data_IF_877526167437
#
_entry.id   IF_877526167437
#
_cell.length_a   1.000
_cell.length_b   1.000
_cell.length_c   1.000
_cell.angle_alpha   90.00
_cell.angle_beta   90.00
_cell.angle_gamma   90.00
#
_symmetry.space_group_name_H-M   'P 1'
#
loop_
_entity.id
_entity.type
_entity.pdbx_description
1 polymer ?
#
# COMPACT_ATOMS: atom_id res chain seq x y z
N UNK A 1 -9.20 0.70 4.27
CA UNK A 1 -7.80 0.58 4.41
C UNK A 1 -7.08 1.58 3.51
N UNK A 2 -7.80 2.37 1.88
CA UNK A 2 -7.21 3.41 1.36
C UNK A 2 -6.86 4.73 2.19
N UNK A 3 -8.52 4.87 2.76
CA UNK A 3 -8.70 6.39 3.11
C UNK A 3 -7.31 6.79 4.45
N UNK A 4 -7.27 5.34 5.13
CA UNK A 4 -5.94 5.16 6.43
C UNK A 4 -4.39 5.63 6.01
N UNK A 5 -3.97 4.50 4.94
CA UNK A 5 -3.34 5.23 3.96
C UNK A 5 -2.83 6.69 3.11
N UNK A 6 -3.96 7.27 2.92
CA UNK A 6 -4.13 8.70 2.57
C UNK A 6 -3.67 9.55 3.50
N UNK A 7 -4.60 9.13 4.72
CA UNK A 7 -4.32 10.24 6.02
C UNK A 7 -2.81 10.24 6.46
N UNK A 8 -2.09 8.74 5.98
CA UNK A 8 -0.96 8.80 6.59
C UNK A 8 0.42 9.79 6.18
N UNK A 9 -0.01 9.25 5.02
CA UNK A 9 0.69 10.01 3.75
C UNK A 9 0.78 11.88 3.96
N UNK A 10 -0.44 12.06 3.97
CA UNK A 10 -1.11 13.47 3.73
C UNK A 10 -0.70 14.60 5.47
N UNK A 11 -0.05 13.21 6.66
CA UNK A 11 -0.01 13.81 7.89
C UNK A 11 1.91 14.22 7.51
N UNK A 12 2.43 13.23 7.01
CA UNK A 12 3.97 13.06 6.20
C UNK A 12 3.92 14.80 5.25
N UNK A 13 3.17 15.52 5.05
CA UNK A 13 3.45 16.38 3.95
C UNK A 13 3.61 15.40 2.55
N UNK A 14 2.85 14.64 2.10
CA UNK A 14 3.32 13.54 1.07
C UNK A 14 1.99 13.93 -0.22
N UNK A 15 2.61 14.32 -1.04
CA UNK A 15 1.30 14.39 -2.21
C UNK A 15 1.39 13.48 -2.98
N UNK A 16 0.10 12.67 -2.94
CA UNK A 16 -0.22 11.63 -3.97
C UNK A 16 -0.20 12.25 -5.72
N UNK A 17 0.27 11.57 -6.36
CA UNK A 17 0.35 11.52 -7.53
C UNK A 17 -0.59 10.57 -8.44
N UNK A 18 -0.42 9.53 -8.13
CA UNK A 18 -1.23 8.23 -8.72
C UNK A 18 -1.49 7.66 -7.68
N UNK A 19 -3.02 6.36 -7.51
CA UNK A 19 -2.71 5.29 -6.82
C UNK A 19 -3.51 3.87 -7.50
N UNK A 20 -3.05 3.31 -7.38
CA UNK A 20 -3.35 2.14 -8.01
C UNK A 20 -3.55 0.56 -7.25
N UNK A 21 -4.86 0.14 -7.03
CA UNK A 21 -4.91 -0.89 -6.46
C UNK A 21 -4.63 -1.94 -7.44
N UNK A 22 -4.06 -2.98 -7.38
CA UNK A 22 -4.70 -4.53 -7.98
C UNK A 22 -4.89 -5.72 -7.62
N UNK A 23 -5.81 -6.22 -7.56
CA UNK A 23 -6.42 -7.81 -6.99
C UNK A 23 -4.57 -8.11 -6.89
N UNK A 24 -4.42 -9.10 -5.76
CA UNK A 24 -3.14 -9.95 -5.75
C UNK A 24 -3.38 -10.93 -6.29
N UNK A 25 -2.33 -12.06 -7.01
CA UNK A 25 -2.56 -12.91 -7.64
C UNK A 25 -2.51 -14.11 -6.80
N UNK A 26 -3.99 -14.08 -5.96
CA UNK A 26 -4.13 -15.58 -5.44
C UNK A 26 -4.83 -16.42 -6.44
N UNK A 27 -4.53 -17.07 -7.10
CA UNK A 27 -5.15 -18.31 -7.61
C UNK A 27 -5.99 -18.82 -7.01
N UNK A 28 -7.55 -18.29 -6.93
CA UNK A 28 -8.55 -19.52 -6.71
C UNK A 28 -9.20 -19.77 -7.83
N UNK A 29 -9.17 -21.06 -8.52
CA UNK A 29 -9.61 -21.74 -9.34
C UNK A 29 -10.76 -22.97 -8.96
N UNK A 30 -10.63 -22.59 -7.86
CA UNK A 30 -12.16 -23.88 -6.98
C UNK A 30 -13.17 -22.38 -6.58
N UNK A 31 -14.21 -22.70 -7.19
CA UNK A 31 -15.26 -21.80 -7.19
C UNK A 31 -16.26 -22.20 -5.49
N UNK A 32 -15.57 -23.52 -5.36
CA UNK A 32 -16.36 -23.94 -3.64
C UNK A 32 -16.32 -23.78 -2.20
N UNK A 33 -14.70 -22.81 -2.20
CA UNK A 33 -14.37 -22.97 -0.91
C UNK A 33 -13.85 -21.44 -0.63
N UNK A 34 -14.52 -20.37 -0.89
CA UNK A 34 -14.32 -18.98 0.05
C UNK A 34 -14.36 -19.08 1.57
N UNK A 35 -13.58 -19.57 2.03
CA UNK A 35 -13.21 -19.19 3.43
C UNK A 35 -12.63 -17.98 3.95
N UNK A 36 -12.77 -16.93 5.17
CA UNK A 36 -12.29 -15.87 4.95
C UNK A 36 -10.86 -15.38 4.88
N UNK A 37 -9.99 -17.28 5.18
CA UNK A 37 -9.00 -16.88 4.67
C UNK A 37 -8.40 -17.02 3.63
N UNK A 38 -9.08 -17.22 2.47
CA UNK A 38 -8.66 -17.29 1.03
C UNK A 38 -9.03 -16.20 0.58
N UNK A 39 -9.32 -14.87 0.96
CA UNK A 39 -9.23 -13.78 0.22
C UNK A 39 -8.14 -13.38 -0.54
N UNK A 40 -7.45 -13.09 -1.38
CA UNK A 40 -6.38 -12.71 -2.01
C UNK A 40 -5.79 -11.70 -1.77
N UNK A 41 -4.81 -11.32 -0.95
CA UNK A 41 -4.36 -9.53 -0.79
C UNK A 41 -4.73 -8.88 -2.06
N UNK A 42 -4.57 -7.40 -1.63
CA UNK A 42 -5.09 -6.42 -2.65
C UNK A 42 -3.70 -5.76 -2.61
N UNK A 43 -2.65 -5.51 -3.21
CA UNK A 43 -1.42 -4.75 -3.47
C UNK A 43 -2.26 -3.06 -4.26
N UNK A 44 -1.00 -2.09 -3.37
CA UNK A 44 -1.54 -0.75 -2.94
C UNK A 44 -0.11 -0.27 -3.93
N UNK A 45 -0.22 0.27 -5.03
CA UNK A 45 0.71 1.22 -5.58
C UNK A 45 0.62 2.62 -5.73
N UNK A 46 1.41 3.21 -4.34
CA UNK A 46 1.21 4.52 -5.04
C UNK A 46 2.59 5.21 -5.46
N UNK A 47 2.05 6.28 -6.68
CA UNK A 47 2.87 7.13 -7.24
C UNK A 47 2.94 8.15 -6.16
N UNK A 48 3.87 9.17 -5.58
CA UNK A 48 4.32 10.49 -5.13
C UNK A 48 4.65 11.23 -6.31
N UNK A 49 4.20 12.78 -5.71
CA UNK A 49 4.84 14.09 -6.20
C UNK A 49 6.72 13.99 -5.47
N UNK A 50 7.29 14.85 -5.70
CA UNK A 50 8.87 14.83 -4.98
C UNK A 50 8.36 15.11 -3.47
N UNK A 51 9.48 14.76 -2.57
CA UNK A 51 9.02 14.33 -1.40
C UNK A 51 10.33 13.98 -0.74
N UNK A 52 10.07 14.64 0.52
CA UNK A 52 11.82 14.42 1.48
C UNK A 52 12.01 13.00 1.40
N UNK A 53 12.90 12.02 1.61
CA UNK A 53 13.02 10.81 2.04
C UNK A 53 12.74 10.66 2.79
N UNK A 54 12.88 11.00 4.27
CA UNK A 54 12.71 11.19 5.47
C UNK A 54 11.26 11.33 5.81
N UNK A 55 10.50 11.85 5.09
CA UNK A 55 9.03 11.71 5.15
C UNK A 55 8.50 10.66 4.65
N UNK A 56 9.56 10.10 3.88
CA UNK A 56 8.89 9.12 3.09
C UNK A 56 8.81 7.76 3.94
N UNK A 57 10.30 7.72 4.57
CA UNK A 57 10.71 6.51 5.32
C UNK A 57 9.71 6.34 6.60
N UNK A 58 9.33 7.66 7.52
CA UNK A 58 8.78 8.19 8.52
C UNK A 58 7.33 7.25 8.11
N UNK A 59 6.61 7.85 7.14
CA UNK A 59 5.08 7.23 6.62
C UNK A 59 5.19 5.84 6.53
N UNK A 60 6.12 5.02 5.73
CA UNK A 60 6.09 3.92 5.57
C UNK A 60 6.46 3.09 6.60
N UNK A 61 7.22 3.37 7.65
CA UNK A 61 7.13 2.98 8.49
C UNK A 61 6.05 3.00 9.61
N UNK A 62 5.04 4.01 9.53
CA UNK A 62 3.93 3.58 10.27
C UNK A 62 2.81 2.67 9.49
N UNK A 63 2.92 2.80 8.25
CA UNK A 63 2.40 2.45 7.09
C UNK A 63 2.28 0.75 7.79
N UNK A 64 3.72 0.55 8.02
CA UNK A 64 3.75 -1.02 7.95
C UNK A 64 3.69 -1.83 9.68
N UNK A 65 3.74 -0.66 10.10
CA UNK A 65 2.92 -1.28 11.39
C UNK A 65 1.10 -1.36 11.65
N UNK A 66 0.68 -1.20 10.69
CA UNK A 66 -0.70 -1.91 10.54
C UNK A 66 -1.68 -2.93 10.40
N UNK A 67 -2.21 -3.24 11.72
CA UNK A 67 -2.78 -4.44 11.46
C UNK A 67 -2.92 -5.21 10.10
N UNK A 68 -3.45 -4.26 9.55
CA UNK A 68 -3.99 -4.72 7.91
C UNK A 68 -2.68 -4.98 6.72
N UNK A 69 -1.68 -4.25 7.07
CA UNK A 69 -0.89 -4.24 6.21
C UNK A 69 0.19 -5.73 6.39
N UNK A 70 -0.08 -6.50 5.31
CA UNK A 70 0.88 -8.33 5.95
C UNK A 70 2.10 -8.38 5.69
N UNK A 71 3.17 -7.74 4.65
CA UNK A 71 4.48 -7.25 4.63
C UNK A 71 4.73 -6.00 4.25
N UNK A 72 5.76 -5.70 4.43
CA UNK A 72 6.98 -4.25 4.81
C UNK A 72 6.58 -4.03 3.01
N UNK A 73 6.12 -2.51 2.81
CA UNK A 73 6.18 -1.70 1.44
C UNK A 73 7.63 -1.67 1.12
N UNK A 74 7.68 -1.64 0.31
CA UNK A 74 8.79 -1.69 -1.07
C UNK A 74 8.57 0.02 -1.82
N UNK A 75 9.95 0.29 -1.73
CA UNK A 75 10.21 2.13 -2.40
C UNK A 75 11.14 1.72 -3.36
N UNK A 76 10.88 2.45 -4.28
CA UNK A 76 11.35 2.67 -5.77
C UNK A 76 11.14 3.81 -5.94
N UNK A 77 12.62 4.51 -5.92
CA UNK A 77 12.86 5.98 -6.21
C UNK A 77 12.91 6.26 -7.81
N UNK A 78 11.51 6.97 -7.98
CA UNK A 78 11.97 7.32 -9.78
C UNK A 78 12.47 8.97 -9.41
N UNK A 79 14.01 8.84 -10.24
CA UNK A 79 14.34 10.46 -10.72
C UNK A 79 13.51 10.68 -11.95
N UNK A 80 13.41 11.97 -12.61
CA UNK A 80 12.90 12.42 -13.78
C UNK A 80 14.15 13.34 -14.00
#
# INVERSE_FOLDING_TARGET
VLGQLMTILGAHRISIAQVIQAAGAGRSTDEDAITPLDTPPVWVVVLTHEAREGDVRAALAEIDALAVVREPARVIRIAG
#
